data_IF_879610491949
#
_entry.id   IF_879610491949
#
_cell.length_a   1.000
_cell.length_b   1.000
_cell.length_c   1.000
_cell.angle_alpha   90.00
_cell.angle_beta   90.00
_cell.angle_gamma   90.00
#
_symmetry.space_group_name_H-M   'P 1'
#
loop_
_entity.id
_entity.type
_entity.pdbx_description
1 polymer ?
#
# COMPACT_ATOMS: atom_id res chain seq x y z
N UNK A 1 13.38 18.64 23.34
CA UNK A 1 11.28 18.29 23.49
C UNK A 1 11.10 16.87 24.25
N UNK A 2 10.25 17.33 25.44
CA UNK A 2 10.50 16.18 26.41
C UNK A 2 9.61 14.48 25.63
N UNK A 3 9.92 13.79 26.44
CA UNK A 3 9.47 12.55 25.73
C UNK A 3 7.68 12.44 25.58
N UNK A 4 7.26 12.84 26.21
CA UNK A 4 5.38 13.26 26.44
C UNK A 4 4.97 13.62 24.95
N UNK A 5 5.81 14.72 24.79
CA UNK A 5 5.01 15.07 23.36
C UNK A 5 5.71 13.92 21.96
N UNK A 6 7.02 13.29 22.09
CA UNK A 6 7.39 12.30 20.92
C UNK A 6 5.72 11.54 21.06
N UNK A 7 5.35 10.60 22.12
CA UNK A 7 4.15 10.04 22.38
C UNK A 7 3.61 10.19 21.21
N UNK A 8 3.01 11.85 21.97
CA UNK A 8 1.44 12.06 21.23
C UNK A 8 1.38 12.28 19.70
N UNK A 9 2.52 12.94 19.57
CA UNK A 9 2.85 12.52 18.28
C UNK A 9 3.06 11.29 17.12
N UNK A 10 3.66 10.37 17.95
CA UNK A 10 3.48 9.00 17.15
C UNK A 10 2.33 8.21 17.31
N UNK A 11 1.82 8.42 18.07
CA UNK A 11 -0.06 8.27 17.92
C UNK A 11 -1.11 9.01 17.03
N UNK A 12 -0.47 9.94 16.80
CA UNK A 12 -1.57 10.94 15.70
C UNK A 12 -0.98 10.52 14.71
N UNK A 13 0.16 10.17 14.06
CA UNK A 13 1.06 9.67 12.93
C UNK A 13 0.62 8.21 12.90
N UNK A 14 0.50 6.86 13.84
CA UNK A 14 -0.59 5.73 13.66
C UNK A 14 -2.07 6.06 12.95
N UNK A 15 -3.02 6.72 13.52
CA UNK A 15 -4.01 7.14 13.41
C UNK A 15 -4.52 7.65 12.31
N UNK A 16 -3.62 8.71 11.58
CA UNK A 16 -3.81 9.15 10.22
C UNK A 16 -3.41 8.63 9.29
N UNK A 17 -1.86 7.50 9.49
CA UNK A 17 -1.47 6.32 8.79
C UNK A 17 -2.88 5.00 8.34
N UNK A 18 -3.14 4.79 9.60
CA UNK A 18 -4.23 3.68 10.26
C UNK A 18 -5.77 4.34 9.05
N UNK A 19 -6.11 5.52 9.16
CA UNK A 19 -6.46 5.71 7.84
C UNK A 19 -6.66 6.39 6.77
N UNK A 20 -5.75 6.68 6.19
CA UNK A 20 -5.01 6.50 4.99
C UNK A 20 -4.77 5.28 4.40
N UNK A 21 -4.26 4.69 5.52
CA UNK A 21 -4.48 2.77 4.70
C UNK A 21 -5.52 2.17 4.69
N UNK A 22 -6.91 2.28 5.23
CA UNK A 22 -7.78 1.68 5.13
C UNK A 22 -8.49 2.16 3.71
N UNK A 23 -8.62 3.51 3.92
CA UNK A 23 -9.19 4.09 2.85
C UNK A 23 -8.85 3.38 1.73
N UNK A 24 -7.30 3.95 1.66
CA UNK A 24 -6.86 3.45 0.25
C UNK A 24 -6.87 1.72 -0.14
N UNK A 25 -6.76 1.11 0.46
CA UNK A 25 -7.13 -0.27 0.34
C UNK A 25 -8.78 -0.68 0.00
N UNK A 26 -9.32 0.51 0.46
CA UNK A 26 -10.79 -0.40 0.44
C UNK A 26 -11.30 0.77 -1.06
N UNK A 27 -10.57 1.88 -1.49
CA UNK A 27 -10.64 2.07 -2.54
C UNK A 27 -10.47 1.34 -3.55
N UNK A 28 -9.28 0.70 -3.97
CA UNK A 28 -8.96 -0.28 -4.78
C UNK A 28 -9.97 -2.09 -4.54
N UNK A 29 -10.43 -2.40 -3.68
CA UNK A 29 -10.96 -3.08 -3.66
C UNK A 29 -12.68 -3.07 -4.36
N UNK A 30 -12.87 -1.69 -4.13
CA UNK A 30 -14.20 -1.53 -4.76
C UNK A 30 -13.94 -1.44 -5.74
N UNK A 31 -12.47 -0.56 -6.45
CA UNK A 31 -12.11 0.12 -7.94
C UNK A 31 -13.52 -0.61 -8.73
N UNK A 32 -13.44 -1.99 -9.48
CA UNK A 32 -13.95 -2.64 -10.31
C UNK A 32 -15.67 -2.41 -10.29
N UNK A 33 -16.45 -1.91 -9.40
CA UNK A 33 -17.92 -1.48 -9.54
C UNK A 33 -17.66 -0.22 -10.04
N UNK A 34 -18.34 -0.10 -11.35
CA UNK A 34 -18.14 1.19 -12.42
C UNK A 34 -19.77 1.52 -11.99
N UNK A 35 -19.64 2.85 -11.72
CA UNK A 35 -21.15 3.82 -11.71
C UNK A 35 -21.11 4.62 -13.21
N UNK A 36 -22.40 4.69 -13.38
CA UNK A 36 -22.65 6.30 -14.19
C UNK A 36 -23.13 7.45 -13.93
N UNK A 37 -22.34 8.08 -14.03
CA UNK A 37 -23.01 9.43 -13.94
C UNK A 37 -23.29 10.49 -14.83
N UNK A 38 -24.66 10.63 -15.63
CA UNK A 38 -24.85 11.56 -16.53
C UNK A 38 -23.92 10.26 -17.46
N UNK A 39 -23.31 11.37 -18.47
CA UNK A 39 -22.69 10.81 -19.61
C UNK A 39 -21.24 10.45 -19.08
N UNK A 40 -20.82 10.36 -17.58
CA UNK A 40 -19.49 9.69 -17.48
C UNK A 40 -19.45 8.30 -16.83
N UNK A 41 -18.78 7.40 -17.17
CA UNK A 41 -18.46 6.53 -16.48
C UNK A 41 -17.16 6.68 -15.53
N UNK A 42 -17.71 5.99 -14.53
CA UNK A 42 -16.52 6.01 -13.16
C UNK A 42 -16.63 4.82 -12.32
N UNK A 43 -15.35 5.01 -11.69
CA UNK A 43 -15.23 3.81 -10.68
C UNK A 43 -15.86 4.55 -8.83
N UNK A 44 -16.26 3.53 -8.50
CA UNK A 44 -17.57 4.36 -7.21
C UNK A 44 -16.13 3.91 -6.46
N UNK A 45 -14.51 3.15 -6.38
CA UNK A 45 -13.46 3.77 -5.67
C UNK A 45 -13.00 5.12 -5.69
N UNK A 46 -13.68 6.02 -6.56
CA UNK A 46 -13.39 7.38 -5.96
C UNK A 46 -13.76 7.71 -4.62
N UNK A 47 -14.51 7.16 -4.36
CA UNK A 47 -15.21 7.13 -2.98
C UNK A 47 -14.21 7.90 -1.84
N UNK A 48 -13.40 6.71 -1.18
CA UNK A 48 -12.54 7.07 -0.38
C UNK A 48 -11.42 8.21 -0.47
N UNK A 49 -10.89 8.35 -1.86
CA UNK A 49 -10.00 9.67 -2.04
C UNK A 49 -10.00 10.93 -1.58
N UNK A 50 -11.20 11.52 -1.13
CA UNK A 50 -11.32 12.57 -0.35
C UNK A 50 -10.61 12.98 0.80
N UNK A 51 -10.54 11.33 1.57
CA UNK A 51 -10.20 11.48 3.05
C UNK A 51 -8.71 10.59 2.79
N UNK A 52 -8.39 9.88 1.61
CA UNK A 52 -7.05 9.62 1.25
C UNK A 52 -6.12 10.98 1.54
N UNK A 53 -6.88 11.95 0.61
CA UNK A 53 -6.21 13.61 0.13
C UNK A 53 -5.78 14.09 1.60
N UNK A 54 -6.99 14.57 2.08
CA UNK A 54 -7.10 15.22 3.43
C UNK A 54 -6.06 14.83 4.45
N UNK A 55 -5.77 13.20 4.87
CA UNK A 55 -4.67 12.65 5.65
C UNK A 55 -3.94 12.75 5.26
N UNK A 56 -3.40 12.47 3.83
CA UNK A 56 -2.13 13.17 3.02
C UNK A 56 -1.51 14.35 3.59
N UNK A 57 -2.17 15.37 3.22
CA UNK A 57 -1.73 16.55 4.01
C UNK A 57 -1.66 16.91 5.47
N UNK A 58 -2.22 16.55 5.84
CA UNK A 58 -2.17 16.64 7.13
C UNK A 58 -1.07 15.96 8.03
N UNK A 59 -0.87 14.58 7.00
CA UNK A 59 0.43 14.06 7.05
C UNK A 59 1.95 14.87 6.91
N UNK A 60 1.97 15.51 5.45
CA UNK A 60 2.83 16.17 5.24
C UNK A 60 3.09 17.52 6.05
N UNK A 61 1.78 18.03 6.84
CA UNK A 61 1.76 19.16 7.65
C UNK A 61 2.56 18.69 8.75
N UNK A 62 2.22 17.68 10.05
CA UNK A 62 2.61 17.17 10.98
C UNK A 62 3.91 16.73 10.84
N UNK A 63 4.23 16.04 9.46
CA UNK A 63 5.41 15.13 10.07
C UNK A 63 6.50 14.82 8.76
N UNK A 64 6.00 15.71 7.91
CA UNK A 64 6.65 16.11 6.17
C UNK A 64 6.61 15.01 5.22
N UNK A 65 7.25 15.45 4.46
CA UNK A 65 7.26 14.44 3.12
C UNK A 65 7.87 13.28 3.61
N UNK A 66 8.89 13.31 3.69
CA UNK A 66 9.45 11.51 4.21
C UNK A 66 8.61 10.74 4.83
N UNK A 67 7.59 11.05 6.00
CA UNK A 67 6.38 10.03 6.64
C UNK A 67 5.92 9.85 5.77
N UNK A 68 5.42 10.40 4.70
CA UNK A 68 4.28 10.46 3.58
C UNK A 68 4.74 9.32 2.82
N UNK A 69 6.43 9.61 2.24
CA UNK A 69 6.46 8.59 1.15
C UNK A 69 6.81 6.92 1.80
N UNK A 70 7.31 7.16 2.64
CA UNK A 70 7.00 5.74 3.65
C UNK A 70 5.80 4.85 3.49
N UNK A 71 4.61 5.92 4.53
CA UNK A 71 3.47 5.22 4.22
C UNK A 71 3.01 5.20 3.33
N UNK A 72 3.11 5.72 1.71
CA UNK A 72 3.18 5.19 0.52
C UNK A 72 3.73 3.86 0.39
N UNK A 73 5.03 3.75 0.27
CA UNK A 73 5.39 2.60 -0.13
C UNK A 73 4.51 1.39 0.74
N UNK A 74 5.16 1.32 1.95
CA UNK A 74 3.57 0.61 2.68
C UNK A 74 2.51 0.74 2.68
N UNK A 75 1.52 1.05 2.12
CA UNK A 75 0.51 0.95 1.75
C UNK A 75 0.21 -0.42 0.28
N UNK A 76 1.33 0.73 -0.36
CA UNK A 76 1.49 -0.03 -1.94
C UNK A 76 1.15 -1.60 -1.57
N UNK A 77 2.56 -1.95 -0.51
CA UNK A 77 2.46 -3.30 -0.37
C UNK A 77 1.30 -3.92 0.02
N UNK A 78 0.79 -2.96 1.36
CA UNK A 78 -0.35 -3.57 1.55
C UNK A 78 -1.43 -4.17 0.63
N UNK A 79 -1.58 -2.97 -0.22
CA UNK A 79 -2.82 -3.78 -1.22
C UNK A 79 -2.25 -4.12 -2.13
N UNK A 80 -0.76 -4.70 -2.43
CA UNK A 80 -0.36 -5.84 -3.10
C UNK A 80 -0.55 -6.89 -2.77
N UNK A 81 -0.67 -6.76 -1.20
CA UNK A 81 -0.74 -8.26 -0.31
C UNK A 81 -2.53 -8.36 -0.02
N UNK A 82 -3.33 -7.64 0.19
CA UNK A 82 -4.79 -7.36 -0.49
C UNK A 82 -5.05 -7.79 -1.74
N UNK A 83 -4.53 -7.59 -2.85
CA UNK A 83 -4.47 -8.87 -3.99
C UNK A 83 -3.95 -10.22 -4.09
N UNK A 84 -2.87 -10.25 -3.60
CA UNK A 84 -2.59 -11.42 -3.75
C UNK A 84 -3.44 -12.71 -2.68
N UNK A 85 -4.06 -12.41 -1.75
CA UNK A 85 -4.94 -12.95 -0.50
C UNK A 85 -6.42 -13.14 -1.95
N UNK A 86 -6.71 -11.84 -2.68
CA UNK A 86 -8.02 -12.51 -3.30
C UNK A 86 -7.78 -12.95 -4.34
N UNK A 87 -7.13 -12.89 -4.91
CA UNK A 87 -6.11 -14.59 -5.85
C UNK A 87 -6.33 -16.04 -4.93
N UNK A 88 -6.02 -16.04 -4.09
CA UNK A 88 -5.80 -17.32 -3.42
C UNK A 88 -7.33 -17.64 -3.21
N UNK A 89 -8.10 -16.92 -2.76
CA UNK A 89 -9.32 -16.83 -2.81
C UNK A 89 -10.23 -17.06 -3.64
N UNK A 90 -9.49 -16.33 -4.98
CA UNK A 90 -10.73 -16.89 -5.90
C UNK A 90 -10.08 -18.23 -6.46
N UNK A 91 -9.27 -19.27 -6.17
CA UNK A 91 -8.70 -20.31 -6.29
C UNK A 91 -9.40 -21.18 -5.21
N UNK A 92 -10.28 -21.20 -4.30
CA UNK A 92 -10.81 -21.88 -3.64
C UNK A 92 -12.19 -22.14 -4.11
N UNK A 93 -12.66 -23.35 -4.42
CA UNK A 93 -14.08 -23.16 -4.73
C UNK A 93 -14.83 -23.23 -3.52
N UNK A 94 -15.69 -22.66 -3.88
CA UNK A 94 -17.00 -22.21 -2.77
C UNK A 94 -17.70 -23.41 -2.47
N UNK A 95 -18.24 -23.51 -0.66
CA UNK A 95 -19.01 -24.66 -0.66
C UNK A 95 -20.72 -24.58 -1.06
N UNK A 96 -20.29 -25.69 -1.91
CA UNK A 96 -21.64 -26.23 -2.95
C UNK A 96 -22.86 -26.45 -2.66
N UNK A 97 -23.98 -25.35 -2.39
CA UNK A 97 -25.26 -25.59 -1.57
C UNK A 97 -25.37 -24.66 -0.34
N UNK A 98 -24.44 -24.29 -0.04
CA UNK A 98 -24.76 -23.32 1.09
C UNK A 98 -23.92 -22.03 1.61
N UNK A 99 -22.97 -22.13 0.52
CA UNK A 99 -22.22 -20.42 -0.33
C UNK A 99 -23.08 -19.38 -0.24
N UNK A 100 -23.30 -18.31 0.31
CA UNK A 100 -24.49 -17.70 -0.09
C UNK A 100 -23.75 -16.53 -1.49
N UNK A 101 -22.37 -16.74 -2.04
CA UNK A 101 -21.80 -16.31 -3.38
C UNK A 101 -21.06 -17.69 -3.31
N UNK A 102 -21.48 -17.74 -5.36
CA UNK A 102 -20.87 -18.82 -5.96
C UNK A 102 -20.10 -18.21 -6.64
N UNK A 103 -18.71 -19.74 -6.80
CA UNK A 103 -17.48 -19.08 -8.04
C UNK A 103 -17.52 -17.73 -9.32
N UNK A 104 -18.24 -18.24 -9.66
CA UNK A 104 -18.69 -17.70 -10.84
C UNK A 104 -18.88 -15.96 -10.22
N UNK A 105 -19.93 -16.00 -9.46
CA UNK A 105 -20.14 -14.38 -8.90
C UNK A 105 -18.77 -14.24 -8.00
N UNK A 106 -18.11 -14.73 -7.05
CA UNK A 106 -16.47 -14.06 -6.97
C UNK A 106 -15.25 -14.14 -7.97
N UNK A 107 -15.56 -14.90 -9.34
CA UNK A 107 -14.68 -14.30 -10.39
C UNK A 107 -14.84 -13.03 -11.19
N UNK A 108 -16.30 -12.89 -11.42
CA UNK A 108 -17.01 -11.57 -12.01
C UNK A 108 -16.43 -11.13 -11.19
N UNK A 109 -16.52 -10.41 -9.95
CA UNK A 109 -16.13 -9.12 -9.31
C UNK A 109 -14.76 -9.18 -8.95
N UNK A 110 -13.83 -10.45 -8.31
CA UNK A 110 -12.14 -10.60 -8.58
C UNK A 110 -11.59 -10.60 -9.50
N UNK A 111 -12.02 -11.61 -10.35
CA UNK A 111 -11.51 -12.36 -11.62
C UNK A 111 -10.58 -11.42 -12.54
N UNK A 112 -10.64 -9.71 -12.43
CA UNK A 112 -10.31 -8.54 -12.83
C UNK A 112 -9.09 -8.44 -12.64
N UNK A 113 -9.18 -8.55 -11.10
CA UNK A 113 -7.82 -8.13 -10.42
C UNK A 113 -6.86 -9.53 -10.69
N UNK A 114 -6.92 -10.56 -11.11
CA UNK A 114 -5.89 -11.20 -11.98
C UNK A 114 -4.72 -10.53 -12.32
N UNK A 115 -5.07 -9.50 -13.39
CA UNK A 115 -3.87 -9.14 -13.83
C UNK A 115 -3.16 -8.03 -12.81
N UNK A 116 -3.85 -7.47 -12.21
CA UNK A 116 -3.26 -7.02 -11.06
C UNK A 116 -2.20 -7.52 -9.87
N UNK A 117 -2.47 -8.42 -9.72
CA UNK A 117 -1.41 -9.37 -9.09
C UNK A 117 -0.20 -10.13 -9.84
N UNK A 118 -0.30 -9.92 -11.20
CA UNK A 118 0.68 -10.20 -12.55
C UNK A 118 1.54 -8.53 -12.22
N UNK A 119 0.83 -7.66 -12.12
CA UNK A 119 1.50 -6.18 -11.76
C UNK A 119 2.06 -6.45 -10.61
N UNK A 120 1.57 -6.71 -9.68
CA UNK A 120 2.26 -7.15 -7.88
C UNK A 120 3.49 -7.78 -7.75
N UNK A 121 3.49 -9.04 -8.76
CA UNK A 121 4.80 -9.58 -8.43
C UNK A 121 6.14 -8.92 -9.03
N UNK A 122 5.38 -8.44 -10.81
CA UNK A 122 6.59 -7.38 -11.36
C UNK A 122 6.73 -6.14 -10.44
N UNK A 123 6.12 -5.38 -9.56
CA UNK A 123 6.47 -4.43 -8.82
C UNK A 123 7.14 -4.91 -7.47
N UNK A 124 6.71 -5.85 -7.10
CA UNK A 124 7.83 -6.77 -5.65
C UNK A 124 9.13 -6.76 -6.31
N UNK A 125 9.46 -7.78 -7.73
CA UNK A 125 10.42 -7.91 -8.01
C UNK A 125 10.97 -6.46 -8.26
N UNK A 126 10.90 -5.09 -9.16
CA UNK A 126 10.92 -4.29 -9.37
C UNK A 126 11.82 -3.67 -7.61
N UNK A 127 10.87 -3.74 -7.10
CA UNK A 127 11.17 -3.14 -5.29
C UNK A 127 12.30 -3.85 -5.02
N UNK A 128 12.58 -4.95 -4.88
CA UNK A 128 13.58 -5.49 -4.66
C UNK A 128 14.52 -5.94 -5.14
N UNK A 129 14.74 -5.32 -6.18
CA UNK A 129 15.89 -5.03 -7.32
C UNK A 129 16.03 -3.58 -7.03
N UNK A 130 15.42 -2.63 -7.01
CA UNK A 130 15.43 -1.42 -6.23
C UNK A 130 16.53 -0.99 -5.01
N UNK A 131 15.92 -1.66 -3.57
CA UNK A 131 16.85 -2.25 -2.69
C UNK A 131 18.04 -2.48 -2.43
N UNK A 132 18.11 -4.00 -4.00
CA UNK A 132 19.61 -3.89 -4.21
C UNK A 132 20.46 -3.16 -4.83
N UNK A 133 20.01 -2.58 -5.97
CA UNK A 133 20.95 -1.49 -6.47
C UNK A 133 21.11 -0.80 -5.23
N UNK A 134 20.23 0.53 -4.80
CA UNK A 134 20.64 1.33 -4.10
C UNK A 134 21.58 1.10 -3.02
N UNK A 135 21.67 -0.28 -2.48
CA UNK A 135 22.31 -1.03 -1.41
C UNK A 135 23.53 -0.84 -2.28
N UNK A 136 23.68 -1.11 -3.30
CA UNK A 136 25.05 -1.43 -4.18
C UNK A 136 25.58 0.19 -4.80
N UNK A 137 24.88 0.70 -4.81
CA UNK A 137 24.87 2.20 -5.48
C UNK A 137 25.71 2.80 -3.89
N UNK A 138 25.11 2.91 -2.90
CA UNK A 138 25.84 3.53 -1.89
C UNK A 138 26.94 2.75 -1.46
N UNK A 139 26.86 1.28 -1.41
CA UNK A 139 28.36 0.77 -1.07
C UNK A 139 29.01 1.18 -1.63
N UNK A 140 29.07 1.11 -3.39
CA UNK A 140 30.14 1.41 -4.24
C UNK A 140 30.93 2.52 -4.06
N UNK A 141 29.92 3.73 -4.12
CA UNK A 141 30.10 5.16 -4.07
C UNK A 141 31.00 5.53 -2.23
N UNK A 142 31.06 4.79 -1.95
CA UNK A 142 31.46 4.74 -0.14
C UNK A 142 32.51 3.41 -0.12
N UNK A 143 33.89 3.83 -0.54
CA UNK A 143 34.71 2.89 -0.19
C UNK A 143 35.12 2.23 1.11
N UNK A 144 35.14 0.55 1.10
CA UNK A 144 35.45 -0.04 2.10
C UNK A 144 35.58 0.41 3.39
N UNK A 145 35.76 1.34 3.60
CA UNK A 145 36.00 1.58 5.29
C UNK A 145 35.72 1.97 6.85
N UNK A 146 33.90 1.81 6.67
CA UNK A 146 33.23 2.08 7.56
C UNK A 146 32.03 1.46 7.54
N UNK A 147 32.20 0.04 8.57
CA UNK A 147 31.35 -0.97 8.79
C UNK A 147 30.38 -0.28 9.69
N UNK A 148 30.39 1.32 10.06
CA UNK A 148 29.71 2.10 11.05
C UNK A 148 27.92 2.36 10.37
N UNK A 149 28.50 2.60 9.24
CA UNK A 149 27.61 2.71 7.60
C UNK A 149 26.37 2.07 7.46
N UNK A 150 26.77 0.33 7.91
CA UNK A 150 25.75 -0.37 7.18
C UNK A 150 24.77 -0.31 8.71
N UNK A 151 24.83 0.23 10.22
CA UNK A 151 24.01 0.92 11.51
C UNK A 151 22.94 2.02 10.61
N UNK A 152 23.92 2.83 9.91
CA UNK A 152 22.93 3.94 9.29
C UNK A 152 21.95 3.75 8.17
N UNK A 153 22.63 2.40 7.23
CA UNK A 153 21.43 2.23 5.79
C UNK A 153 20.10 2.10 6.45
N UNK A 154 20.11 0.95 7.32
CA UNK A 154 19.27 0.65 7.76
C UNK A 154 18.20 1.54 8.61
N UNK A 155 18.79 2.77 8.82
CA UNK A 155 18.25 3.86 10.08
C UNK A 155 17.50 4.74 8.69
N UNK A 156 18.28 4.69 7.31
CA UNK A 156 17.81 5.46 6.21
C UNK A 156 16.82 5.28 5.61
N UNK A 157 17.01 3.46 5.04
CA UNK A 157 15.46 3.06 4.66
C UNK A 157 14.07 3.17 5.34
N UNK A 158 14.41 4.20 6.62
CA UNK A 158 13.22 3.66 7.51
C UNK A 158 13.41 5.70 7.83
N UNK A 159 14.04 6.26 7.54
CA UNK A 159 13.95 7.66 7.45
C UNK A 159 13.62 8.51 6.83
#
# INVERSE_FOLDING_TARGET
MPFFLKAKKYLVFVILAGIFITNAVTAEVIAEKLIQIGPFLMSIGILPWPIVFLTTDLIIEYFGEKGVKKLSLITADLIAYSFLILLLATSIPAAKGISPVNDAQFTAVFGQSMWIVGGSIIAFLVFQFMDVTVFWFFKNCIGNNKILLRAGFKRAALG
#
